data_IF_894052133423
#
_entry.id   IF_894052133423
#
_cell.length_a   1.000
_cell.length_b   1.000
_cell.length_c   1.000
_cell.angle_alpha   90.00
_cell.angle_beta   90.00
_cell.angle_gamma   90.00
#
_symmetry.space_group_name_H-M   'P 1'
#
loop_
_entity.id
_entity.type
_entity.pdbx_description
1 polymer ?
#
# COMPACT_ATOMS: atom_id res chain seq x y z
N UNK A 1 -17.64 -15.19 -4.81
CA UNK A 1 -18.78 -14.38 -5.22
C UNK A 1 -18.63 -13.57 -6.77
N UNK A 2 -19.65 -13.88 -7.59
CA UNK A 2 -19.51 -13.00 -9.01
C UNK A 2 -20.39 -12.40 -8.75
N UNK A 3 -19.73 -10.99 -9.22
CA UNK A 3 -21.09 -9.51 -9.26
C UNK A 3 -20.75 -8.81 -10.61
N UNK A 4 -21.69 -8.12 -11.01
CA UNK A 4 -21.46 -7.39 -12.12
C UNK A 4 -20.97 -5.82 -11.61
N UNK A 5 -19.94 -5.88 -12.57
CA UNK A 5 -18.82 -3.97 -12.67
C UNK A 5 -19.96 -3.29 -13.38
N UNK A 6 -20.34 -3.60 -14.90
CA UNK A 6 -21.41 -3.50 -15.98
C UNK A 6 -21.91 -4.34 -16.23
N UNK A 7 -23.16 -3.88 -17.33
CA UNK A 7 -23.54 -5.33 -18.20
C UNK A 7 -22.80 -6.46 -18.57
N UNK A 8 -21.42 -5.85 -19.16
CA UNK A 8 -20.80 -6.81 -19.79
C UNK A 8 -19.34 -6.96 -18.96
N UNK A 9 -19.10 -6.81 -18.18
CA UNK A 9 -18.09 -6.79 -17.38
C UNK A 9 -18.68 -7.38 -15.82
N UNK A 10 -17.60 -8.20 -15.34
CA UNK A 10 -18.17 -9.21 -14.02
C UNK A 10 -16.91 -9.46 -13.20
N UNK A 11 -17.12 -9.00 -12.34
CA UNK A 11 -16.09 -9.69 -11.28
C UNK A 11 -16.37 -10.94 -10.94
N UNK A 12 -14.78 -11.76 -10.77
CA UNK A 12 -14.69 -13.29 -10.43
C UNK A 12 -13.44 -13.18 -9.25
N UNK A 13 -13.38 -12.80 -9.12
CA UNK A 13 -11.80 -12.30 -8.06
C UNK A 13 -12.27 -13.37 -6.46
N UNK A 14 -11.73 -13.70 -5.52
CA UNK A 14 -12.37 -14.26 -4.11
C UNK A 14 -11.61 -13.30 -3.06
N UNK A 15 -12.21 -13.98 -1.95
CA UNK A 15 -11.56 -13.58 -0.77
C UNK A 15 -10.79 -14.56 -0.02
N UNK A 16 -9.75 -14.10 0.47
CA UNK A 16 -9.19 -15.14 1.45
C UNK A 16 -9.29 -14.86 3.00
N UNK A 17 -10.00 -15.09 3.63
CA UNK A 17 -10.09 -14.58 4.70
C UNK A 17 -9.37 -15.89 6.01
N UNK A 18 -8.48 -16.14 5.12
CA UNK A 18 -7.56 -17.50 6.09
C UNK A 18 -6.32 -17.14 5.97
N UNK A 19 -5.90 -16.24 5.67
CA UNK A 19 -4.45 -15.38 5.42
C UNK A 19 -4.72 -14.80 6.60
N UNK A 20 -3.62 -14.69 7.47
CA UNK A 20 -3.05 -13.96 8.72
C UNK A 20 -2.08 -12.86 8.33
N UNK A 21 -1.24 -12.64 7.06
CA UNK A 21 -0.01 -11.74 6.70
C UNK A 21 0.12 -11.88 5.36
N UNK A 22 -0.28 -10.31 4.94
CA UNK A 22 -0.11 -10.60 3.18
C UNK A 22 1.60 -10.56 3.44
N UNK A 23 2.14 -10.74 2.14
CA UNK A 23 3.59 -11.17 1.90
C UNK A 23 4.25 -11.15 2.93
N UNK A 24 3.76 -11.90 3.79
CA UNK A 24 4.63 -12.56 5.10
C UNK A 24 5.17 -11.69 6.31
N UNK A 25 4.61 -10.64 6.10
CA UNK A 25 4.86 -9.35 7.00
C UNK A 25 3.99 -8.66 7.28
N UNK A 26 2.35 -8.02 6.73
CA UNK A 26 1.26 -7.19 6.93
C UNK A 26 0.17 -8.25 7.67
N UNK A 27 -0.11 -7.91 8.68
CA UNK A 27 -0.89 -8.20 9.57
C UNK A 27 -2.10 -7.91 8.66
N UNK A 28 -3.45 -8.78 8.31
CA UNK A 28 -4.44 -8.55 7.22
C UNK A 28 -5.76 -9.79 8.96
N UNK A 29 -5.87 -9.05 9.82
CA UNK A 29 -7.16 -9.99 10.26
C UNK A 29 -8.13 -9.94 9.69
N UNK A 30 -8.58 -9.38 8.44
CA UNK A 30 -9.75 -9.48 7.95
C UNK A 30 -9.48 -9.94 6.75
N UNK A 31 -8.15 -10.09 6.41
CA UNK A 31 -8.14 -11.41 5.00
C UNK A 31 -7.22 -10.26 3.98
N UNK A 32 -7.69 -10.67 3.20
CA UNK A 32 -7.37 -9.83 1.51
C UNK A 32 -8.35 -10.43 0.58
N UNK A 33 -8.84 -9.74 -0.44
CA UNK A 33 -9.45 -9.78 -1.91
C UNK A 33 -8.67 -10.03 -2.99
N UNK A 34 -8.77 -11.02 -3.39
CA UNK A 34 -7.63 -11.51 -4.95
C UNK A 34 -8.51 -10.70 -5.91
N UNK A 35 -8.72 -9.60 -6.97
CA UNK A 35 -9.32 -9.24 -7.67
C UNK A 35 -9.07 -9.86 -8.89
N UNK A 36 -9.93 -10.51 -9.48
CA UNK A 36 -10.08 -10.51 -11.31
C UNK A 36 -12.01 -10.71 -11.78
N UNK A 37 -11.27 -10.08 -13.04
CA UNK A 37 -12.16 -9.37 -13.83
C UNK A 37 -12.80 -10.20 -15.22
N UNK A 38 -14.05 -10.33 -15.86
CA UNK A 38 -14.38 -10.77 -17.08
C UNK A 38 -14.73 -9.97 -17.75
N UNK A 39 -14.55 -9.67 -19.25
CA UNK A 39 -15.16 -8.96 -20.07
C UNK A 39 -15.73 -9.54 -21.09
N UNK A 40 -16.90 -9.76 -21.33
CA UNK A 40 -18.04 -10.70 -22.48
C UNK A 40 -18.08 -9.69 -23.53
N UNK A 41 -17.75 -9.90 -24.30
CA UNK A 41 -17.68 -9.54 -25.92
C UNK A 41 -17.73 -10.43 -27.18
N UNK A 42 -17.66 -9.96 -28.51
CA UNK A 42 -17.21 -10.77 -29.23
C UNK A 42 -15.85 -11.90 -29.23
N UNK A 43 -15.05 -11.25 -28.23
CA UNK A 43 -13.95 -11.90 -27.75
C UNK A 43 -13.80 -11.40 -26.35
N UNK A 44 -13.58 -12.73 -25.54
CA UNK A 44 -13.63 -12.53 -23.89
C UNK A 44 -12.08 -12.19 -23.00
N UNK A 45 -12.33 -11.67 -22.65
CA UNK A 45 -11.32 -11.36 -21.82
C UNK A 45 -10.76 -11.40 -20.39
N UNK A 46 -10.44 -12.17 -19.85
CA UNK A 46 -9.98 -11.93 -18.15
C UNK A 46 -8.94 -11.02 -17.69
N UNK A 47 -9.18 -10.18 -16.79
CA UNK A 47 -8.30 -9.22 -16.20
C UNK A 47 -7.54 -9.88 -14.92
N UNK A 48 -6.67 -10.78 -15.19
CA UNK A 48 -5.32 -11.15 -13.90
C UNK A 48 -6.43 -12.29 -13.92
N UNK A 49 -5.13 -12.57 -12.87
CA UNK A 49 -5.75 -14.26 -11.86
C UNK A 49 -5.87 -14.01 -10.83
N UNK A 50 -5.88 -15.07 -9.96
CA UNK A 50 -5.42 -14.92 -8.11
C UNK A 50 -4.60 -15.39 -7.42
N UNK A 51 -3.98 -15.73 -6.41
CA UNK A 51 -3.14 -16.34 -5.86
C UNK A 51 -3.30 -17.56 -5.94
N UNK A 52 -2.63 -18.48 -6.13
CA UNK A 52 -2.69 -20.05 -6.72
C UNK A 52 -3.39 -21.12 -5.04
N UNK A 53 -3.07 -20.29 -4.12
CA UNK A 53 -4.15 -20.96 -2.89
C UNK A 53 -5.33 -20.74 -3.39
N UNK A 54 -6.39 -19.72 -3.83
CA UNK A 54 -7.64 -20.10 -4.07
C UNK A 54 -7.69 -19.96 -5.39
N UNK A 55 -6.98 -20.73 -6.59
CA UNK A 55 -7.27 -21.16 -7.78
C UNK A 55 -8.45 -21.84 -8.08
N UNK A 56 -8.68 -22.65 -7.19
CA UNK A 56 -10.41 -23.74 -7.07
C UNK A 56 -11.33 -23.01 -6.77
N UNK A 57 -11.21 -21.96 -6.34
CA UNK A 57 -12.35 -21.48 -5.95
C UNK A 57 -12.73 -19.88 -7.16
N UNK A 58 -11.20 -19.58 -7.58
CA UNK A 58 -11.34 -18.90 -8.86
C UNK A 58 -11.77 -19.62 -10.08
N UNK A 59 -11.42 -20.39 -10.55
CA UNK A 59 -11.84 -21.47 -11.79
C UNK A 59 -13.15 -22.01 -11.05
N UNK A 60 -13.91 -21.97 -10.20
CA UNK A 60 -15.46 -21.64 -10.48
C UNK A 60 -16.04 -20.90 -10.52
N UNK A 61 -15.32 -19.99 -10.03
CA UNK A 61 -15.99 -18.46 -10.29
C UNK A 61 -15.89 -18.28 -11.96
N UNK A 62 -14.91 -17.88 -12.51
CA UNK A 62 -14.17 -18.23 -13.69
C UNK A 62 -15.58 -18.96 -14.54
N UNK A 63 -15.77 -20.03 -14.47
CA UNK A 63 -16.53 -21.33 -15.53
C UNK A 63 -17.98 -20.61 -15.23
N UNK A 64 -18.46 -20.12 -14.00
CA UNK A 64 -20.16 -20.11 -14.10
C UNK A 64 -20.11 -18.67 -14.91
N UNK A 65 -19.10 -17.96 -14.58
CA UNK A 65 -18.90 -16.19 -15.57
C UNK A 65 -19.00 -16.47 -17.01
N UNK A 66 -18.00 -17.85 -16.94
CA UNK A 66 -18.14 -17.99 -18.84
C UNK A 66 -19.13 -18.01 -19.90
N UNK A 67 -20.19 -18.96 -18.50
CA UNK A 67 -21.50 -19.39 -19.19
C UNK A 67 -21.34 -20.80 -19.98
N UNK A 68 -20.79 -21.63 -20.66
CA UNK A 68 -20.04 -22.16 -21.33
C UNK A 68 -18.90 -21.91 -22.45
N UNK A 69 -18.87 -20.70 -22.66
CA UNK A 69 -17.65 -19.84 -23.74
C UNK A 69 -16.41 -20.24 -23.18
N UNK A 70 -15.45 -20.44 -24.31
CA UNK A 70 -13.57 -19.75 -24.19
C UNK A 70 -13.48 -18.57 -24.27
N UNK A 71 -12.36 -18.25 -22.94
CA UNK A 71 -12.28 -16.79 -23.46
C UNK A 71 -10.53 -17.01 -24.06
N UNK A 72 -10.88 -15.77 -24.63
CA UNK A 72 -9.61 -15.48 -25.80
C UNK A 72 -8.25 -14.83 -25.24
N UNK A 73 -8.59 -14.21 -24.24
CA UNK A 73 -7.51 -13.52 -23.21
C UNK A 73 -7.49 -13.51 -22.52
N UNK A 74 -5.87 -13.33 -21.87
CA UNK A 74 -6.03 -13.12 -20.12
C UNK A 74 -5.19 -11.63 -20.29
N UNK A 75 -5.84 -10.60 -20.07
CA UNK A 75 -4.64 -9.24 -19.36
C UNK A 75 -4.09 -9.38 -18.12
N UNK A 76 -2.87 -9.37 -18.63
CA UNK A 76 -1.87 -10.04 -16.77
C UNK A 76 -1.08 -8.57 -16.91
N UNK A 77 -1.65 -7.62 -16.21
CA UNK A 77 -1.76 -6.23 -15.69
C UNK A 77 0.11 -6.41 -14.02
N UNK A 78 -0.36 -7.40 -13.70
CA UNK A 78 1.08 -7.72 -12.66
C UNK A 78 0.86 -9.13 -12.39
N UNK A 79 2.76 -9.10 -11.99
CA UNK A 79 3.37 -10.71 -12.15
C UNK A 79 3.40 -10.95 -10.28
N UNK A 80 3.33 -10.65 -10.08
CA UNK A 80 2.97 -10.56 -8.25
C UNK A 80 2.23 -12.21 -7.76
N UNK A 81 2.82 -13.16 -7.65
CA UNK A 81 1.85 -14.41 -7.65
C UNK A 81 0.47 -14.52 -6.81
N UNK A 82 0.13 -13.31 -6.61
CA UNK A 82 -1.65 -13.69 -5.46
C UNK A 82 -2.05 -12.73 -6.80
N UNK A 83 -1.39 -12.44 -8.42
CA UNK A 83 -2.20 -12.30 -9.30
C UNK A 83 -2.15 -12.89 -10.46
N UNK A 84 -0.76 -13.51 -10.88
CA UNK A 84 -0.48 -14.01 -11.62
C UNK A 84 0.00 -15.73 -10.98
N UNK A 85 -0.69 -16.14 -10.09
CA UNK A 85 -0.26 -17.52 -9.78
C UNK A 85 -1.08 -18.74 -10.24
N UNK A 86 -2.17 -18.08 -11.13
CA UNK A 86 -3.17 -18.98 -11.81
C UNK A 86 -2.78 -19.35 -13.32
N UNK A 87 -1.49 -18.49 -13.64
CA UNK A 87 -1.54 -18.52 -14.63
C UNK A 87 -1.07 -19.52 -15.98
N UNK A 88 -0.63 -20.25 -15.38
CA UNK A 88 -0.27 -21.80 -15.87
C UNK A 88 -1.18 -22.47 -16.05
N UNK A 89 -2.30 -22.70 -14.53
CA UNK A 89 -3.25 -23.39 -14.73
C UNK A 89 -4.23 -22.79 -15.56
N UNK A 90 -4.51 -21.80 -15.88
CA UNK A 90 -5.45 -21.02 -16.93
C UNK A 90 -5.15 -21.55 -18.53
N UNK A 91 -3.88 -21.36 -18.68
CA UNK A 91 -3.15 -22.42 -19.83
C UNK A 91 -3.42 -23.60 -20.30
N UNK A 92 -3.33 -24.07 -19.15
CA UNK A 92 -3.31 -25.81 -19.69
C UNK A 92 -4.88 -25.82 -19.77
N UNK A 93 -5.65 -25.33 -18.50
CA UNK A 93 -7.40 -25.54 -18.92
C UNK A 93 -7.53 -24.63 -20.20
N UNK A 94 -7.35 -23.33 -20.81
CA UNK A 94 -7.85 -23.27 -21.87
C UNK A 94 -6.36 -22.98 -23.13
N UNK A 95 -5.78 -24.01 -23.56
CA UNK A 95 -5.19 -23.98 -24.54
C UNK A 95 -4.72 -22.70 -25.33
N UNK A 96 -6.03 -22.46 -26.49
CA UNK A 96 -6.18 -21.64 -27.26
C UNK A 96 -6.06 -19.90 -26.65
N UNK A 97 -6.20 -19.38 -25.36
CA UNK A 97 -6.10 -18.38 -25.10
C UNK A 97 -4.75 -17.83 -25.15
N UNK A 98 -4.67 -16.26 -25.46
CA UNK A 98 -3.75 -15.19 -25.72
C UNK A 98 -3.36 -14.54 -24.19
N UNK A 99 -1.77 -14.30 -24.15
CA UNK A 99 -1.74 -13.67 -22.63
C UNK A 99 -1.16 -12.45 -23.39
N UNK A 100 -1.89 -11.56 -22.52
CA UNK A 100 -1.72 -9.92 -22.95
C UNK A 100 -0.91 -9.19 -22.01
N UNK A 101 0.28 -9.04 -22.52
CA UNK A 101 0.91 -8.01 -20.80
C UNK A 101 2.29 -7.20 -21.38
N UNK A 102 2.81 -6.52 -21.14
CA UNK A 102 4.03 -5.65 -20.86
C UNK A 102 4.93 -6.91 -21.21
N UNK A 103 5.63 -5.87 -22.56
CA UNK A 103 7.29 -6.75 -22.85
C UNK A 103 7.61 -7.47 -21.18
N UNK A 104 7.68 -6.59 -20.45
CA UNK A 104 8.50 -6.86 -19.14
C UNK A 104 8.06 -8.07 -18.38
N UNK A 105 6.74 -7.88 -18.14
CA UNK A 105 5.84 -9.16 -17.84
C UNK A 105 6.48 -10.70 -18.47
N UNK A 106 6.44 -10.41 -19.82
CA UNK A 106 6.49 -11.76 -20.91
C UNK A 106 7.76 -12.00 -20.31
N UNK A 107 8.93 -11.32 -20.61
CA UNK A 107 10.02 -11.92 -19.75
C UNK A 107 10.14 -12.33 -18.61
N UNK A 108 9.43 -11.80 -17.41
CA UNK A 108 9.50 -12.48 -16.29
C UNK A 108 8.64 -13.50 -15.76
N UNK A 109 7.72 -14.14 -17.24
CA UNK A 109 6.94 -15.25 -16.82
C UNK A 109 7.62 -16.60 -16.43
N UNK A 110 8.88 -16.55 -17.53
CA UNK A 110 9.61 -18.19 -17.08
C UNK A 110 10.18 -18.13 -16.09
N UNK A 111 10.56 -17.23 -15.57
CA UNK A 111 11.49 -17.38 -13.55
C UNK A 111 10.36 -17.62 -12.63
N UNK A 112 9.00 -17.23 -12.77
CA UNK A 112 7.87 -18.37 -11.82
C UNK A 112 6.93 -19.52 -12.51
N UNK A 113 7.02 -19.99 -13.95
CA UNK A 113 6.56 -21.15 -14.54
C UNK A 113 7.70 -21.86 -15.48
N UNK A 114 8.58 -22.26 -14.53
CA UNK A 114 9.26 -23.45 -15.08
C UNK A 114 9.14 -24.42 -16.74
N UNK A 115 8.03 -24.81 -16.00
CA UNK A 115 7.67 -25.90 -16.75
C UNK A 115 6.26 -25.76 -18.12
N UNK A 116 6.35 -23.77 -17.99
CA UNK A 116 5.33 -23.37 -19.09
C UNK A 116 5.94 -23.24 -20.02
N UNK A 117 5.39 -23.32 -21.37
CA UNK A 117 5.82 -23.05 -22.79
C UNK A 117 4.59 -21.53 -22.91
N UNK A 118 5.59 -20.88 -22.94
CA UNK A 118 5.02 -19.09 -23.66
C UNK A 118 5.20 -18.74 -24.94
N UNK A 119 5.36 -19.80 -25.93
CA UNK A 119 6.20 -19.72 -27.26
C UNK A 119 5.01 -19.65 -28.05
N UNK A 120 4.63 -18.60 -28.47
CA UNK A 120 3.46 -18.56 -29.73
C UNK A 120 2.21 -18.15 -28.37
N UNK A 121 2.40 -18.00 -27.43
CA UNK A 121 1.17 -18.04 -26.06
C UNK A 121 0.94 -16.34 -25.92
N UNK A 122 1.65 -15.39 -26.23
CA UNK A 122 2.01 -14.05 -25.60
C UNK A 122 1.49 -12.92 -26.72
N UNK A 123 1.20 -11.74 -26.38
CA UNK A 123 1.10 -10.78 -27.09
C UNK A 123 1.48 -9.46 -26.19
N UNK A 124 2.83 -9.06 -26.84
CA UNK A 124 3.61 -7.69 -25.90
C UNK A 124 2.22 -6.38 -26.80
N UNK A 125 2.32 -5.40 -25.47
CA UNK A 125 1.65 -4.63 -25.62
C UNK A 125 2.45 -3.84 -25.22
N UNK A 126 2.54 -2.01 -25.51
CA UNK A 126 3.44 -1.04 -25.44
C UNK A 126 2.18 0.21 -24.87
N UNK A 127 2.88 1.56 -24.19
CA UNK A 127 1.98 2.47 -23.92
C UNK A 127 1.06 3.19 -25.25
N UNK A 128 0.11 3.15 -24.85
CA UNK A 128 -1.68 3.68 -25.62
C UNK A 128 -1.49 2.52 -26.55
N UNK A 129 -1.31 1.18 -27.35
CA UNK A 129 -1.47 0.55 -27.55
C UNK A 129 -3.10 -0.37 -27.32
N UNK A 130 -4.07 -0.67 -27.61
CA UNK A 130 -4.77 -1.25 -27.65
C UNK A 130 -5.30 -2.87 -28.23
N UNK A 131 -6.53 -3.41 -27.54
CA UNK A 131 -6.88 -4.28 -27.79
C UNK A 131 -8.58 -4.39 -28.29
N UNK A 132 -8.84 -4.63 -29.22
CA UNK A 132 -10.58 -4.40 -29.56
C UNK A 132 -11.02 -6.11 -29.43
N UNK A 133 -11.95 -6.04 -28.61
CA UNK A 133 -12.80 -7.39 -28.25
C UNK A 133 -14.18 -7.60 -28.78
N UNK A 134 -14.47 -5.79 -29.30
CA UNK A 134 -15.60 -6.12 -30.20
C UNK A 134 -16.66 -4.76 -29.82
N UNK A 135 -17.37 -4.64 -29.40
CA UNK A 135 -17.77 -3.29 -28.99
C UNK A 135 -16.59 -2.95 -27.83
N UNK A 136 -16.30 -3.55 -27.06
CA UNK A 136 -15.04 -2.76 -25.84
C UNK A 136 -13.98 -3.29 -26.95
N UNK A 137 -13.20 -1.77 -26.51
CA UNK A 137 -11.51 -1.46 -26.83
C UNK A 137 -10.47 -1.37 -25.53
N UNK A 138 -9.85 -2.19 -24.98
CA UNK A 138 -9.11 -2.23 -23.97
C UNK A 138 -7.54 -1.27 -24.28
N UNK A 139 -7.43 -0.08 -23.46
CA UNK A 139 -6.47 0.83 -23.99
C UNK A 139 -5.31 0.72 -22.61
N UNK A 140 -3.73 -0.07 -23.37
CA UNK A 140 -2.93 -0.18 -22.16
C UNK A 140 -2.26 0.99 -21.98
N UNK A 141 -1.68 1.64 -20.37
CA UNK A 141 -1.11 2.05 -20.01
C UNK A 141 0.23 1.96 -18.92
N UNK A 142 1.20 1.99 -19.15
CA UNK A 142 2.66 1.52 -19.00
C UNK A 142 2.61 2.13 -17.50
N UNK A 143 2.76 1.66 -16.35
CA UNK A 143 2.54 2.24 -15.26
C UNK A 143 4.08 1.56 -14.01
N UNK A 144 4.91 1.86 -14.81
CA UNK A 144 6.32 1.12 -14.21
C UNK A 144 6.41 1.61 -12.64
N UNK A 145 7.01 0.60 -11.88
CA UNK A 145 7.77 0.98 -10.10
C UNK A 145 5.81 1.08 -9.52
N UNK A 146 4.97 0.87 -10.10
CA UNK A 146 3.75 0.96 -9.21
C UNK A 146 2.98 -0.44 -8.97
N UNK A 147 3.53 -1.44 -8.44
CA UNK A 147 4.54 -1.00 -7.64
C UNK A 147 6.14 -2.01 -8.30
N UNK A 148 5.54 -2.96 -8.61
CA UNK A 148 6.69 -3.61 -9.86
C UNK A 148 7.26 -3.16 -11.44
N UNK A 149 8.33 -3.21 -12.15
CA UNK A 149 8.80 -2.53 -12.97
C UNK A 149 7.96 -3.08 -14.49
N UNK A 150 6.76 -4.09 -14.51
CA UNK A 150 6.44 -4.55 -15.62
C UNK A 150 4.98 -4.27 -15.24
N UNK A 151 5.09 -3.93 -14.04
CA UNK A 151 3.10 -3.17 -14.05
C UNK A 151 2.61 -2.16 -15.07
N UNK A 152 1.31 -2.38 -15.45
CA UNK A 152 0.28 -1.81 -16.56
C UNK A 152 -0.74 -1.81 -16.00
N UNK A 153 -1.44 -0.56 -16.33
CA UNK A 153 -2.72 -0.30 -16.16
C UNK A 153 -3.49 -0.44 -17.63
N UNK A 154 -5.30 -0.76 -17.72
CA UNK A 154 -5.96 -1.40 -18.31
C UNK A 154 -7.10 -0.60 -18.37
N UNK A 155 -7.60 0.12 -19.37
CA UNK A 155 -8.49 1.17 -19.55
C UNK A 155 -9.45 0.80 -20.52
N UNK A 156 -10.58 0.82 -20.22
CA UNK A 156 -11.99 0.08 -21.56
C UNK A 156 -12.17 1.42 -21.76
N UNK A 157 -12.56 1.42 -22.94
CA UNK A 157 -13.19 2.88 -23.49
C UNK A 157 -15.07 2.40 -23.78
N UNK A 158 -15.29 1.61 -23.87
CA UNK A 158 -16.63 1.17 -23.76
C UNK A 158 -17.58 1.51 -22.65
N UNK A 159 -17.44 0.89 -21.67
CA UNK A 159 -17.99 1.11 -20.07
C UNK A 159 -16.88 2.10 -19.35
N UNK A 160 -15.54 2.80 -19.95
CA UNK A 160 -15.12 3.78 -19.11
C UNK A 160 -14.37 3.27 -17.46
N UNK A 161 -13.95 1.75 -17.81
CA UNK A 161 -13.30 1.46 -16.48
C UNK A 161 -11.82 1.21 -16.69
N UNK A 162 -11.64 1.82 -15.83
CA UNK A 162 -9.79 1.82 -15.41
C UNK A 162 -9.57 0.56 -14.63
N UNK A 163 -8.88 -0.38 -15.26
CA UNK A 163 -8.13 -1.27 -14.19
C UNK A 163 -6.85 -1.17 -13.75
N UNK A 164 -6.42 -1.37 -12.38
CA UNK A 164 -6.12 -0.67 -12.27
C UNK A 164 -4.09 -1.00 -11.18
N UNK A 165 -4.30 -2.23 -11.43
CA UNK A 165 -3.44 -3.55 -10.92
C UNK A 165 -3.92 -3.32 -9.16
N UNK A 166 -2.56 -2.90 -8.74
CA UNK A 166 -2.45 -2.87 -7.10
C UNK A 166 -3.10 -1.35 -6.60
N UNK A 167 -2.84 -0.14 -7.86
CA UNK A 167 -3.35 1.15 -7.37
C UNK A 167 -4.84 1.13 -7.04
N UNK A 168 -4.80 2.20 -5.95
CA UNK A 168 -6.37 2.20 -5.29
C UNK A 168 -6.98 0.87 -4.81
N UNK A 169 -5.77 -0.16 -4.23
CA UNK A 169 -5.99 -1.02 -4.03
C UNK A 169 -6.45 -0.94 -2.03
N UNK A 170 -6.63 -1.98 -1.64
CA UNK A 170 -6.78 -1.77 0.19
C UNK A 170 -6.63 -3.37 0.80
N UNK A 171 -6.04 -3.30 1.96
CA UNK A 171 -6.08 -4.67 2.81
C UNK A 171 -7.85 -4.99 3.20
N UNK A 172 -7.93 -6.26 3.60
CA UNK A 172 -9.30 -6.65 4.09
C UNK A 172 -10.27 -7.43 2.69
N UNK A 173 -10.93 -8.21 3.31
CA UNK A 173 -11.61 -8.93 1.93
C UNK A 173 -12.66 -8.33 2.19
N UNK A 174 -13.23 -8.51 0.59
CA UNK A 174 -14.52 -7.39 0.58
C UNK A 174 -15.89 -7.91 1.43
N UNK A 175 -15.86 -9.75 2.34
CA UNK A 175 -16.69 -9.33 2.99
C UNK A 175 -16.97 -8.32 4.49
N UNK A 176 -16.04 -7.74 4.45
CA UNK A 176 -15.69 -6.86 5.56
C UNK A 176 -15.94 -5.37 5.12
N UNK A 177 -16.57 -4.74 5.92
CA UNK A 177 -17.40 -3.13 5.81
C UNK A 177 -15.52 -2.36 6.68
N UNK A 178 -15.03 -1.65 5.79
CA UNK A 178 -13.67 -0.95 6.10
C UNK A 178 -13.53 0.19 5.97
N UNK A 179 -13.60 1.38 6.86
CA UNK A 179 -13.21 2.45 6.13
C UNK A 179 -11.55 2.51 5.12
N UNK A 180 -12.19 2.63 4.25
CA UNK A 180 -11.38 2.41 2.57
C UNK A 180 -9.74 3.01 2.41
N UNK A 181 -10.59 4.44 3.28
CA UNK A 181 -9.13 5.36 3.32
C UNK A 181 -8.34 4.55 4.47
N UNK A 182 -8.67 4.21 5.43
CA UNK A 182 -7.52 3.91 6.47
C UNK A 182 -6.97 2.45 5.95
N UNK A 183 -7.10 1.46 5.30
CA UNK A 183 -6.67 0.62 4.96
C UNK A 183 -5.64 0.36 3.42
N UNK A 184 -6.58 1.60 2.52
CA UNK A 184 -6.22 1.52 1.56
C UNK A 184 -4.55 2.78 1.84
N UNK A 185 -4.32 3.54 3.03
CA UNK A 185 -3.65 4.05 2.64
C UNK A 185 -2.20 3.49 3.66
N UNK A 186 -2.35 2.50 4.57
CA UNK A 186 -1.94 1.78 5.53
C UNK A 186 -1.24 0.71 3.87
N UNK A 187 -1.96 0.01 2.95
CA UNK A 187 -1.27 -0.46 2.04
C UNK A 187 -0.57 0.40 0.90
N UNK A 188 -1.15 1.60 0.94
CA UNK A 188 -0.03 2.31 -0.47
C UNK A 188 1.21 2.81 0.10
N UNK A 189 1.39 3.16 1.76
CA UNK A 189 2.89 3.38 2.21
C UNK A 189 3.20 2.02 2.33
N UNK A 190 2.80 1.56 2.69
CA UNK A 190 3.93 0.14 3.08
C UNK A 190 4.04 -0.59 1.56
N UNK A 191 3.20 -0.64 0.50
CA UNK A 191 3.63 -1.25 -0.97
C UNK A 191 4.05 -0.21 -1.74
N UNK A 192 3.20 0.75 -2.28
CA UNK A 192 4.13 1.69 -3.01
C UNK A 192 4.47 2.81 -2.62
N UNK A 193 4.34 3.22 -1.16
CA UNK A 193 4.89 4.28 -0.49
C UNK A 193 6.53 4.98 -1.01
N UNK A 194 7.16 4.44 -1.68
CA UNK A 194 8.67 5.16 -2.27
C UNK A 194 8.53 5.46 -3.75
N UNK A 195 6.92 5.33 -4.06
CA UNK A 195 7.21 5.10 -5.75
C UNK A 195 6.12 6.36 -6.33
N UNK A 196 6.09 7.67 -5.12
CA UNK A 196 5.35 8.90 -5.28
C UNK A 196 5.46 9.34 -6.54
N UNK A 197 6.89 9.60 -7.31
CA UNK A 197 6.85 10.43 -8.64
C UNK A 197 6.51 9.60 -9.81
N UNK A 198 6.78 8.17 -9.64
CA UNK A 198 5.97 6.93 -10.61
C UNK A 198 3.89 7.25 -10.43
N UNK A 199 3.92 6.77 -9.75
CA UNK A 199 2.17 6.96 -8.99
C UNK A 199 1.63 8.62 -9.85
N UNK A 200 2.56 9.77 -9.33
CA UNK A 200 2.10 10.88 -10.01
C UNK A 200 2.14 10.64 -11.31
N UNK A 201 3.28 10.35 -12.25
CA UNK A 201 3.37 9.74 -13.27
C UNK A 201 1.70 9.06 -14.46
N UNK A 202 1.47 8.47 -13.58
CA UNK A 202 0.19 7.35 -13.52
C UNK A 202 -1.15 8.38 -13.26
N UNK A 203 -1.27 9.21 -12.49
CA UNK A 203 -2.18 9.76 -11.88
C UNK A 203 -2.30 10.75 -13.13
N UNK A 204 -1.37 11.57 -13.56
CA UNK A 204 -1.12 12.55 -15.00
C UNK A 204 -2.35 12.04 -16.14
N UNK A 205 -1.58 10.46 -16.56
CA UNK A 205 -2.49 9.66 -17.28
C UNK A 205 -3.45 9.67 -16.93
N UNK A 206 -3.89 9.20 -16.32
CA UNK A 206 -5.45 8.93 -15.94
C UNK A 206 -6.10 10.04 -15.52
N UNK A 207 -5.34 11.45 -15.48
CA UNK A 207 -6.64 12.39 -15.96
C UNK A 207 -6.88 12.80 -17.48
N UNK A 208 -6.47 12.32 -18.19
CA UNK A 208 -6.56 12.50 -19.49
C UNK A 208 -7.77 11.56 -19.92
N UNK A 209 -8.42 10.32 -18.80
CA UNK A 209 -9.39 9.48 -19.19
C UNK A 209 -11.04 9.87 -18.69
N UNK A 210 -11.76 9.67 -19.23
CA UNK A 210 -13.32 9.75 -19.01
C UNK A 210 -13.25 8.17 -17.86
N UNK A 211 -13.30 8.45 -16.93
CA UNK A 211 -13.59 7.22 -15.75
C UNK A 211 -14.06 7.18 -14.92
N UNK A 212 -15.52 6.24 -15.03
CA UNK A 212 -16.42 5.92 -14.97
C UNK A 212 -16.28 4.86 -13.72
N UNK A 213 -15.17 4.01 -13.85
CA UNK A 213 -15.31 2.97 -12.74
C UNK A 213 -13.72 2.71 -12.55
N UNK A 214 -13.29 2.50 -11.09
CA UNK A 214 -11.89 1.98 -11.07
C UNK A 214 -11.74 0.46 -10.36
N UNK A 215 -11.50 -0.38 -11.25
CA UNK A 215 -11.47 -1.45 -10.68
C UNK A 215 -10.01 -2.53 -10.05
N UNK A 216 -9.25 -2.26 -9.18
CA UNK A 216 -8.29 -2.55 -8.48
C UNK A 216 -8.16 -4.04 -8.54
N UNK A 217 -6.73 -4.81 -8.04
CA UNK A 217 -6.61 -6.22 -7.69
C UNK A 217 -6.96 -6.49 -6.35
N UNK A 218 -6.82 -5.37 -5.52
CA UNK A 218 -7.29 -5.57 -3.92
C UNK A 218 -8.86 -4.50 -3.53
N UNK A 219 -9.46 -4.67 -2.76
CA UNK A 219 -10.45 -3.89 -2.12
C UNK A 219 -11.88 -4.09 -2.79
N UNK A 220 -12.82 -2.75 -2.72
CA UNK A 220 -13.85 -2.59 -3.46
C UNK A 220 -13.75 -2.02 -4.91
N UNK A 221 -14.97 -2.19 -5.96
CA UNK A 221 -14.77 -1.73 -7.10
C UNK A 221 -15.24 -0.34 -6.72
N UNK A 222 -14.55 1.09 -6.90
CA UNK A 222 -15.01 2.21 -7.02
C UNK A 222 -15.63 2.99 -8.16
N UNK A 223 -16.77 3.37 -7.77
CA UNK A 223 -17.70 3.69 -8.54
C UNK A 223 -18.46 5.22 -8.54
N UNK A 224 -18.87 5.53 -6.92
CA UNK A 224 -18.84 6.72 -6.64
C UNK A 224 -17.75 7.57 -6.05
N UNK A 225 -17.75 9.33 -6.29
CA UNK A 225 -16.77 10.00 -5.85
C UNK A 225 -15.13 9.79 -5.78
N UNK A 226 -15.14 9.47 -6.93
CA UNK A 226 -13.71 8.91 -7.97
C UNK A 226 -12.36 10.08 -7.56
N UNK A 227 -13.17 11.10 -7.29
CA UNK A 227 -12.46 12.55 -7.00
C UNK A 227 -11.70 12.14 -5.62
N UNK A 228 -12.35 12.00 -4.76
CA UNK A 228 -11.66 11.54 -3.40
C UNK A 228 -10.85 10.58 -3.43
N UNK A 229 -10.70 9.57 -3.76
CA UNK A 229 -9.76 8.53 -4.17
C UNK A 229 -8.40 9.13 -4.82
N UNK A 230 -8.69 9.78 -5.96
CA UNK A 230 -7.61 9.91 -6.47
C UNK A 230 -7.18 11.19 -5.87
N UNK A 231 -7.39 11.83 -4.86
CA UNK A 231 -7.38 13.12 -4.57
C UNK A 231 -6.39 12.48 -3.16
N UNK A 232 -6.91 11.70 -2.47
CA UNK A 232 -5.80 10.85 -1.84
C UNK A 232 -4.81 10.24 -2.09
N UNK A 233 -4.58 9.34 -3.39
CA UNK A 233 -3.40 9.12 -4.05
C UNK A 233 -2.42 10.16 -4.36
N UNK A 234 -3.05 11.50 -4.91
CA UNK A 234 -2.33 12.68 -5.00
C UNK A 234 -1.43 13.48 -4.14
N UNK A 235 -2.35 13.41 -3.17
CA UNK A 235 -1.49 13.38 -1.77
C UNK A 235 -0.81 12.66 -1.06
N UNK A 236 -0.87 11.36 -1.24
CA UNK A 236 -0.12 10.36 -0.82
C UNK A 236 1.07 10.57 -1.36
N UNK A 237 1.25 10.73 -2.81
CA UNK A 237 2.38 10.10 -3.66
C UNK A 237 3.23 11.49 -4.32
N UNK A 238 2.82 12.61 -3.55
CA UNK A 238 3.52 13.87 -3.03
C UNK A 238 4.09 13.64 -1.92
N UNK A 239 3.55 12.97 -1.05
CA UNK A 239 4.49 12.55 -0.13
C UNK A 239 3.66 14.23 1.16
N UNK A 240 2.55 14.79 0.85
CA UNK A 240 1.76 16.08 1.60
C UNK A 240 1.15 15.50 2.83
N UNK A 241 0.44 16.21 3.70
CA UNK A 241 0.06 15.96 5.03
C UNK A 241 -0.97 16.01 4.58
N UNK A 242 -1.57 14.55 5.04
CA UNK A 242 -3.07 14.41 5.09
C UNK A 242 -3.59 14.87 6.18
N UNK A 243 -3.24 15.01 7.50
CA UNK A 243 -4.30 15.38 8.75
C UNK A 243 -3.40 16.43 9.39
N UNK A 244 -3.98 17.17 9.91
CA UNK A 244 -3.11 18.49 10.90
C UNK A 244 -2.93 17.29 12.33
N UNK A 245 -1.63 16.89 12.86
CA UNK A 245 -1.62 16.75 14.37
C UNK A 245 -0.26 16.16 14.32
N UNK A 246 0.40 15.16 15.54
CA UNK A 246 1.40 15.03 15.93
C UNK A 246 1.05 13.32 16.39
N UNK A 247 2.02 12.45 15.67
CA UNK A 247 1.74 10.85 15.70
C UNK A 247 3.08 10.77 16.72
N UNK A 248 3.46 10.01 17.48
CA UNK A 248 4.19 9.80 18.98
C UNK A 248 4.46 8.24 18.64
N UNK A 249 5.44 7.97 18.09
CA UNK A 249 5.97 6.74 17.96
C UNK A 249 6.85 6.12 18.64
N UNK A 250 6.91 5.36 20.13
CA UNK A 250 7.73 4.83 20.81
C UNK A 250 8.23 3.06 21.24
N UNK A 251 9.63 2.98 21.63
CA UNK A 251 9.52 1.90 22.25
C UNK A 251 10.60 2.05 23.39
N UNK A 252 9.92 0.97 24.28
CA UNK A 252 9.77 0.75 25.81
C UNK A 252 10.13 -0.23 26.23
N UNK A 253 11.90 -0.93 26.73
CA UNK A 253 11.75 -2.07 27.51
C UNK A 253 10.97 -2.40 28.75
N UNK A 254 10.74 -0.84 29.68
CA UNK A 254 10.61 -1.66 31.09
C UNK A 254 9.40 -0.88 30.88
N UNK A 255 8.79 0.20 30.42
CA UNK A 255 8.09 1.15 30.50
C UNK A 255 8.28 2.62 31.03
N UNK A 256 9.59 2.56 31.00
CA UNK A 256 9.95 4.21 31.62
C UNK A 256 9.79 4.99 30.20
N UNK A 257 10.13 4.67 29.14
CA UNK A 257 9.97 5.52 27.81
C UNK A 257 8.41 5.72 27.72
N UNK A 258 7.83 4.39 27.29
CA UNK A 258 6.10 4.62 27.70
C UNK A 258 5.40 5.86 28.60
N UNK A 259 5.74 5.74 29.65
CA UNK A 259 5.34 6.91 30.32
C UNK A 259 5.86 8.11 29.88
N UNK A 260 6.79 8.61 29.94
CA UNK A 260 7.39 9.46 28.74
C UNK A 260 6.19 10.28 27.46
N UNK A 261 6.18 9.31 26.87
CA UNK A 261 5.60 9.29 25.57
C UNK A 261 4.06 9.26 26.11
N UNK A 262 3.32 8.94 26.78
CA UNK A 262 2.08 9.17 27.08
C UNK A 262 1.75 10.69 27.90
N UNK A 263 2.98 11.28 28.62
CA UNK A 263 2.70 12.15 29.14
C UNK A 263 3.01 13.59 28.38
N UNK A 264 4.03 13.34 27.35
CA UNK A 264 3.89 14.24 26.08
C UNK A 264 2.89 14.36 25.71
N UNK A 265 1.76 13.26 25.39
CA UNK A 265 0.67 13.09 24.30
C UNK A 265 -0.57 13.78 25.48
N UNK A 266 -0.45 13.68 26.57
CA UNK A 266 -1.39 14.29 27.89
C UNK A 266 -1.19 15.89 27.55
N UNK A 267 0.18 16.57 27.35
CA UNK A 267 0.31 17.84 27.26
C UNK A 267 0.06 18.35 26.16
N UNK A 268 0.30 18.18 25.24
CA UNK A 268 0.16 17.72 24.07
C UNK A 268 -1.73 18.28 23.57
N UNK A 269 -2.69 16.96 24.11
CA UNK A 269 -3.68 17.61 24.28
C UNK A 269 -4.00 18.62 25.42
N UNK A 270 -3.57 19.00 26.14
CA UNK A 270 -3.72 20.22 27.58
C UNK A 270 -3.34 21.29 26.59
N UNK A 271 -2.76 21.11 25.56
CA UNK A 271 -1.88 22.35 24.77
C UNK A 271 -2.95 22.92 23.28
N UNK A 272 -4.30 21.51 22.95
CA UNK A 272 -5.17 21.75 22.35
C UNK A 272 -4.78 21.43 20.55
N UNK A 273 -3.54 20.20 20.87
CA UNK A 273 -2.88 20.04 19.59
C UNK A 273 -4.34 19.42 19.00
N UNK A 274 -4.16 19.77 17.34
CA UNK A 274 -5.14 19.44 16.75
C UNK A 274 -5.86 18.00 16.64
N UNK A 275 -4.59 17.08 16.32
CA UNK A 275 -4.74 15.68 16.91
C UNK A 275 -3.69 14.97 17.34
N UNK A 276 -3.67 14.19 18.36
CA UNK A 276 -2.57 13.24 18.61
C UNK A 276 -2.63 12.06 19.11
N UNK A 277 -1.64 10.80 17.93
CA UNK A 277 -1.82 9.65 17.79
C UNK A 277 -0.62 9.15 18.94
N UNK A 278 -0.71 7.81 19.53
CA UNK A 278 0.52 7.60 19.67
C UNK A 278 0.41 5.82 19.46
N UNK A 279 1.50 5.46 19.45
CA UNK A 279 2.05 3.80 19.15
C UNK A 279 2.89 3.39 19.76
N UNK A 280 2.78 1.86 20.20
CA UNK A 280 3.84 1.17 21.19
C UNK A 280 4.47 0.14 19.72
N UNK A 281 5.80 0.52 19.10
CA UNK A 281 6.23 0.08 18.55
C UNK A 281 7.00 -1.86 18.70
N UNK A 282 6.45 -1.84 20.26
CA UNK A 282 6.74 -3.23 20.53
C UNK A 282 5.59 -3.72 20.56
N UNK A 283 4.95 -3.59 20.54
CA UNK A 283 2.92 -4.13 20.76
C UNK A 283 2.18 -4.09 19.27
N UNK A 284 2.19 -2.39 18.51
CA UNK A 284 1.01 -2.49 17.74
C UNK A 284 1.78 -2.58 16.34
N UNK A 285 0.80 -2.76 15.77
CA UNK A 285 1.44 -3.75 14.10
C UNK A 285 2.20 -2.26 13.60
N UNK A 286 3.89 -2.61 13.10
CA UNK A 286 4.61 -1.53 12.42
C UNK A 286 3.75 -0.82 11.40
N UNK A 287 3.37 -1.87 9.97
CA UNK A 287 2.43 -0.67 8.92
C UNK A 287 1.28 -0.22 9.14
N UNK A 288 0.54 0.07 10.63
CA UNK A 288 0.27 1.04 11.00
C UNK A 288 0.80 2.29 12.15
N UNK A 289 1.48 1.81 12.42
CA UNK A 289 2.77 2.96 12.78
C UNK A 289 3.44 3.67 11.64
N UNK A 290 3.95 3.21 10.27
CA UNK A 290 4.45 3.59 9.16
C UNK A 290 3.21 4.62 8.39
N UNK A 291 2.10 3.90 8.60
CA UNK A 291 1.21 4.66 7.97
C UNK A 291 0.91 6.30 8.24
N UNK A 292 0.32 6.29 10.04
CA UNK A 292 0.47 6.82 10.99
C UNK A 292 1.10 8.12 10.80
N UNK A 293 2.68 7.67 10.56
CA UNK A 293 3.59 8.39 10.19
C UNK A 293 3.63 9.65 8.93
N UNK A 294 3.23 9.06 7.84
CA UNK A 294 2.90 9.43 6.52
C UNK A 294 1.72 10.67 6.81
N UNK A 295 0.73 9.96 7.34
CA UNK A 295 -0.78 10.91 7.47
C UNK A 295 -0.57 11.97 8.46
N UNK A 296 0.12 12.23 9.46
CA UNK A 296 0.58 13.10 10.38
C UNK A 296 1.42 14.37 9.93
N UNK A 297 1.01 15.57 9.93
CA UNK A 297 2.52 16.61 9.81
C UNK A 297 3.64 16.93 10.56
N UNK A 298 2.99 16.02 12.12
CA UNK A 298 4.67 16.03 12.67
C UNK A 298 4.49 14.76 13.73
N UNK A 299 5.79 14.17 13.48
CA UNK A 299 5.97 13.37 14.15
C UNK A 299 7.28 12.95 15.83
N UNK A 300 6.88 12.74 16.64
CA UNK A 300 7.57 12.35 18.05
C UNK A 300 8.38 10.47 17.53
N UNK A 301 9.59 11.07 17.87
CA UNK A 301 9.97 9.71 18.32
C UNK A 301 10.45 9.40 19.70
N UNK A 302 10.52 8.05 19.97
CA UNK A 302 10.96 8.29 21.55
C UNK A 302 11.14 6.45 22.07
N UNK A 303 12.52 6.56 22.43
CA UNK A 303 13.03 5.13 22.45
C UNK A 303 13.86 5.18 23.51
N UNK A 304 14.69 3.87 23.98
CA UNK A 304 15.36 3.41 24.65
C UNK A 304 16.82 2.98 24.30
N UNK A 305 18.45 3.74 24.77
CA UNK A 305 18.97 3.22 24.48
C UNK A 305 19.53 2.00 24.45
N UNK A 306 19.85 0.76 23.74
CA UNK A 306 20.25 -0.63 23.46
C UNK A 306 21.34 -0.80 22.91
N UNK A 307 22.39 -2.14 23.59
CA UNK A 307 23.56 -2.45 23.18
C UNK A 307 24.51 -1.10 22.43
N UNK A 308 24.48 -0.06 23.31
CA UNK A 308 25.64 1.43 22.88
C UNK A 308 24.39 1.74 21.24
N UNK A 309 23.48 1.87 21.11
CA UNK A 309 22.41 1.71 19.64
C UNK A 309 21.23 2.50 20.73
N UNK A 310 20.14 2.85 19.53
CA UNK A 310 18.86 2.63 19.76
C UNK A 310 18.29 1.14 19.74
N UNK A 311 17.14 1.07 20.59
CA UNK A 311 15.82 0.29 20.86
C UNK A 311 15.70 -0.43 19.64
N UNK A 312 15.59 -1.64 19.21
CA UNK A 312 15.53 -2.55 17.77
C UNK A 312 14.36 -2.11 17.08
N UNK A 313 12.97 -2.10 17.90
CA UNK A 313 11.35 -2.09 17.24
C UNK A 313 11.52 -0.07 16.63
N UNK A 314 12.37 0.67 17.46
CA UNK A 314 12.53 2.03 16.70
C UNK A 314 13.72 2.40 15.85
N UNK A 315 14.76 1.26 15.68
CA UNK A 315 15.54 1.26 14.51
C UNK A 315 14.73 0.65 13.37
N UNK A 316 13.97 -0.21 13.18
CA UNK A 316 13.18 -0.87 12.44
C UNK A 316 12.07 -0.39 11.96
N UNK A 317 11.37 0.98 12.77
CA UNK A 317 10.58 1.83 12.29
C UNK A 317 10.85 3.00 11.52
N UNK A 318 12.18 3.47 11.76
CA UNK A 318 12.71 4.54 11.34
C UNK A 318 13.23 3.89 10.05
N UNK A 319 14.25 3.00 9.57
CA UNK A 319 14.14 1.87 8.72
C UNK A 319 13.51 2.22 7.58
N UNK A 320 12.08 1.29 8.09
CA UNK A 320 10.93 1.36 7.17
C UNK A 320 10.68 2.92 6.82
N UNK A 321 10.70 3.67 7.65
CA UNK A 321 10.41 5.11 7.09
C UNK A 321 11.46 5.57 5.66
N UNK A 322 12.85 5.26 6.10
CA UNK A 322 13.92 6.02 4.91
C UNK A 322 13.52 4.76 3.63
N UNK A 323 13.24 3.71 3.84
CA UNK A 323 13.24 3.00 2.93
C UNK A 323 11.81 3.38 1.58
N UNK A 324 10.92 4.03 2.09
CA UNK A 324 9.52 4.19 1.58
C UNK A 324 9.29 6.00 1.57
N UNK A 325 10.56 6.23 1.66
CA UNK A 325 10.93 7.59 1.48
C UNK A 325 10.15 9.12 1.90
N UNK A 326 10.29 8.41 3.41
CA UNK A 326 9.48 9.62 4.36
C UNK A 326 10.14 10.86 4.23
N UNK A 327 9.69 11.48 4.28
CA UNK A 327 9.84 13.08 4.19
C UNK A 327 8.79 14.07 4.43
N UNK A 328 9.68 15.46 4.17
CA UNK A 328 8.79 16.90 4.50
C UNK A 328 7.78 16.96 5.90
N UNK A 329 8.60 16.31 6.87
CA UNK A 329 8.16 16.43 7.99
C UNK A 329 9.02 16.72 8.97
N UNK A 330 8.45 17.48 10.67
CA UNK A 330 8.77 17.80 11.63
C UNK A 330 8.80 16.95 12.14
N UNK A 331 10.20 16.71 13.16
CA UNK A 331 10.40 15.19 13.99
C UNK A 331 11.27 16.18 15.18
N UNK A 332 10.06 15.55 16.41
CA UNK A 332 10.54 15.82 17.81
C UNK A 332 11.40 14.37 18.16
N UNK A 333 12.21 14.19 18.66
CA UNK A 333 13.15 13.30 19.27
C UNK A 333 13.21 13.61 21.19
N UNK A 334 12.62 12.00 21.41
CA UNK A 334 13.08 12.08 23.52
C UNK A 334 13.93 10.27 23.16
N UNK A 335 15.00 10.07 24.04
CA UNK A 335 15.48 9.28 24.55
C UNK A 335 15.52 9.14 25.92
N UNK A 336 15.89 7.97 25.99
CA UNK A 336 16.54 7.10 27.66
C UNK A 336 17.11 6.32 27.67
N UNK A 337 18.07 6.88 28.73
CA UNK A 337 18.96 5.79 28.72
C UNK A 337 19.87 6.22 30.36
N UNK A 338 20.08 5.33 30.73
CA UNK A 338 20.35 5.17 32.38
C UNK A 338 21.95 6.08 32.52
N UNK A 339 22.68 5.26 32.23
CA UNK A 339 24.34 5.70 32.35
C UNK A 339 24.74 6.16 31.14
N UNK A 340 24.16 5.59 29.91
CA UNK A 340 24.92 6.41 28.36
C UNK A 340 24.00 6.75 27.62
N UNK A 341 22.72 7.47 27.52
CA UNK A 341 21.80 7.93 26.75
C UNK A 341 22.72 7.83 25.33
N UNK A 342 22.58 7.53 24.05
CA UNK A 342 22.83 7.52 23.29
C UNK A 342 21.94 7.59 21.62
N UNK A 343 20.51 6.97 22.25
CA UNK A 343 19.48 6.42 21.06
C UNK A 343 19.23 8.09 20.71
N UNK A 344 19.49 9.04 21.03
CA UNK A 344 18.81 10.19 20.64
C UNK A 344 19.55 10.60 19.21
N UNK A 345 20.78 10.15 19.16
CA UNK A 345 21.97 10.51 17.97
C UNK A 345 21.67 9.38 17.36
N UNK A 346 21.77 8.69 17.55
CA UNK A 346 21.18 7.82 16.45
C UNK A 346 20.11 7.79 15.53
N UNK A 347 18.97 8.07 16.26
CA UNK A 347 17.70 8.42 15.87
C UNK A 347 17.74 9.59 14.96
N UNK A 348 18.34 10.65 15.55
CA UNK A 348 18.77 12.09 14.37
C UNK A 348 19.51 11.31 13.36
N UNK A 349 20.50 11.13 13.53
CA UNK A 349 21.59 10.53 12.32
C UNK A 349 20.97 9.44 10.97
N UNK A 350 19.75 9.07 11.67
CA UNK A 350 19.04 8.42 10.41
C UNK A 350 17.54 9.23 10.18
N UNK A 351 17.18 10.22 10.68
CA UNK A 351 16.44 11.16 10.17
C UNK A 351 16.92 12.08 9.31
N UNK A 352 18.12 12.74 9.59
CA UNK A 352 19.30 13.33 8.88
C UNK A 352 19.03 12.59 7.35
N UNK A 353 18.70 11.54 7.01
CA UNK A 353 19.52 10.59 5.62
C UNK A 353 18.51 10.94 5.26
N UNK A 354 17.04 11.22 5.54
CA UNK A 354 15.82 11.57 4.67
C UNK A 354 15.89 12.73 4.83
N UNK A 355 14.65 13.08 3.54
CA UNK A 355 14.81 14.33 2.51
C UNK A 355 13.10 15.36 3.35
N UNK A 356 14.01 16.62 3.23
CA UNK A 356 13.04 17.74 4.10
C UNK A 356 12.23 17.73 5.43
N UNK A 357 13.57 16.57 6.41
CA UNK A 357 13.02 16.16 7.47
C UNK A 357 13.81 17.74 8.59
N UNK A 358 12.98 18.44 9.18
CA UNK A 358 13.02 19.35 10.10
C UNK A 358 13.42 18.67 11.38
N UNK A 359 14.73 18.83 12.25
CA UNK A 359 14.38 18.15 14.01
C UNK A 359 14.67 19.08 14.80
N UNK A 360 13.16 18.81 15.45
CA UNK A 360 12.40 19.72 16.15
C UNK A 360 13.22 19.79 17.73
N UNK A 361 14.23 21.12 18.18
CA UNK A 361 14.45 21.50 19.20
C UNK A 361 13.73 21.53 20.45
N UNK A 362 13.89 21.42 21.85
CA UNK A 362 14.99 20.30 22.14
C UNK A 362 14.72 19.08 22.38
N UNK A 363 15.79 18.31 21.78
CA UNK A 363 16.06 16.79 21.65
C UNK A 363 15.85 16.86 23.30
N UNK A 364 14.82 15.49 23.79
CA UNK A 364 14.72 15.21 25.16
C UNK A 364 15.43 13.86 25.84
N UNK A 365 16.24 14.16 26.84
CA UNK A 365 17.15 13.09 27.48
C UNK A 365 16.19 12.44 29.11
N UNK A 366 15.91 11.39 28.74
CA UNK A 366 15.72 11.24 30.06
C UNK A 366 15.98 9.89 30.82
N UNK A 367 17.08 9.69 32.05
CA UNK A 367 17.40 8.85 32.68
C UNK A 367 16.26 7.84 33.31
N UNK A 368 16.06 6.84 32.58
CA UNK A 368 15.47 5.68 33.48
C UNK A 368 14.52 6.10 33.65
N UNK A 369 13.75 6.50 34.38
CA UNK A 369 12.19 6.85 35.11
C UNK A 369 11.97 8.36 34.97
N UNK A 370 10.96 9.16 34.44
CA UNK A 370 10.32 10.12 34.45
C UNK A 370 10.50 10.71 35.68
N UNK A 371 11.10 12.00 35.98
CA UNK A 371 10.69 12.84 37.34
C UNK A 371 10.06 14.32 37.14
N UNK A 372 9.58 14.87 38.32
CA UNK A 372 9.01 16.39 37.84
C UNK A 372 9.88 17.26 37.15
N UNK A 373 11.05 17.50 37.85
CA UNK A 373 12.13 18.28 36.75
C UNK A 373 12.43 18.03 35.22
N UNK A 374 12.07 16.38 34.61
CA UNK A 374 12.06 16.49 33.16
C UNK A 374 10.61 16.89 32.62
N UNK A 375 9.53 17.36 32.78
CA UNK A 375 8.73 18.06 32.66
C UNK A 375 8.68 19.67 31.83
N UNK A 376 9.55 20.41 32.39
CA UNK A 376 9.50 21.29 31.56
C UNK A 376 10.32 21.27 30.13
N UNK A 377 10.98 20.17 30.45
CA UNK A 377 11.60 19.78 28.57
C UNK A 377 10.92 19.21 27.64
N UNK A 378 9.67 18.52 28.28
CA UNK A 378 8.39 17.61 27.92
C UNK A 378 7.36 18.99 27.17
N UNK A 379 7.28 20.17 28.21
CA UNK A 379 6.70 21.06 27.54
C UNK A 379 7.52 21.75 26.42
N UNK A 380 8.84 22.28 26.56
CA UNK A 380 9.36 22.94 25.85
C UNK A 380 9.10 22.35 24.49
N UNK A 381 9.60 20.70 24.59
CA UNK A 381 9.28 20.34 23.24
C UNK A 381 8.03 19.96 22.55
N UNK A 382 6.59 20.13 23.43
CA UNK A 382 5.43 20.15 22.80
C UNK A 382 5.17 21.69 22.48
N UNK A 383 5.58 22.80 23.23
CA UNK A 383 5.83 23.93 22.58
C UNK A 383 5.94 23.78 21.09
N UNK A 384 7.65 23.83 20.98
CA UNK A 384 8.18 23.66 19.58
C UNK A 384 7.73 22.32 18.39
N UNK A 385 6.83 21.51 18.66
CA UNK A 385 5.80 20.45 18.02
C UNK A 385 4.78 21.60 17.81
N UNK A 386 4.30 22.44 18.40
CA UNK A 386 2.95 22.68 18.24
C UNK A 386 3.00 24.49 17.23
N UNK A 387 4.42 24.68 17.43
CA UNK A 387 5.09 25.99 16.32
C UNK A 387 4.87 25.84 15.02
#
# INVERSE_FOLDING_TARGET
>A
MISNVTETIKYIGVDDTTIDLFESQYIVPNGISYNSYLIKDEKIAIMDTVDLRKGEEWFANLEEALEGHTPDYLVVQHMEPDHAGNIANLLAKYPAIKIVASAKAIQMMPQFFEDTCFEGKTIAVKEGETLNLGAHTLQFFMAPMVHWPEVMVTYDQADKVLFTADGFGKFGALAHEEDWACEARRYYFNICGKYGAQVQALLKKAATLDIACICPLHGPILKENLGYYIGLYDTWSKYEVETEGIFIAYASIHGGTKKVAEKLAEILREKEAPKVSIADLCRDDMAEAVEDAFRMSKLVVAAASYDADVFPPMHDFLHHLKLKAYQKRRVGIIENGSWAPCAGRVMKGMLETMKEIEIVEPMVTIRSAMKQGDIPALEALADAMLA
#
